data_IF_955021292259
#
_entry.id   IF_955021292259
#
_cell.length_a   1.000
_cell.length_b   1.000
_cell.length_c   1.000
_cell.angle_alpha   90.00
_cell.angle_beta   90.00
_cell.angle_gamma   90.00
#
_symmetry.space_group_name_H-M   'P 1'
#
loop_
_entity.id
_entity.type
_entity.pdbx_description
1 polymer ?
#
# COMPACT_ATOMS: atom_id res chain seq x y z
N UNK A 1 -17.80 -20.61 -14.99
CA UNK A 1 -16.81 -20.50 -13.84
C UNK A 1 -16.10 -18.93 -14.21
N UNK A 2 -15.93 -18.47 -13.55
CA UNK A 2 -15.02 -17.42 -13.55
C UNK A 2 -13.48 -17.65 -13.43
N UNK A 3 -12.98 -17.48 -14.34
CA UNK A 3 -11.49 -17.55 -14.73
C UNK A 3 -10.56 -17.32 -12.90
N UNK A 4 -9.47 -17.98 -12.90
CA UNK A 4 -9.00 -17.77 -11.53
C UNK A 4 -7.24 -17.77 -11.42
N UNK A 5 -6.21 -17.23 -10.89
CA UNK A 5 -4.72 -16.70 -11.27
C UNK A 5 -4.40 -17.86 -9.34
N UNK A 6 -3.56 -18.73 -9.85
CA UNK A 6 -3.24 -18.79 -8.78
C UNK A 6 -1.82 -18.45 -8.08
N UNK A 7 -1.78 -17.66 -6.80
CA UNK A 7 -0.48 -17.21 -6.18
C UNK A 7 0.04 -17.70 -5.16
N UNK A 8 1.27 -17.96 -5.25
CA UNK A 8 2.10 -18.50 -4.35
C UNK A 8 2.70 -17.35 -3.45
N UNK A 9 2.24 -16.90 -2.42
CA UNK A 9 2.86 -16.01 -1.52
C UNK A 9 3.05 -16.67 -0.27
N UNK A 10 4.12 -16.10 0.25
CA UNK A 10 4.78 -15.93 1.45
C UNK A 10 4.38 -17.61 2.81
N UNK A 11 4.21 -18.76 1.96
CA UNK A 11 4.33 -20.08 1.83
C UNK A 11 3.26 -20.52 1.65
N UNK A 12 2.07 -19.63 1.07
CA UNK A 12 0.78 -19.80 1.07
C UNK A 12 0.45 -19.77 -0.60
N UNK A 13 -1.09 -19.86 -0.66
CA UNK A 13 -1.71 -20.59 -2.03
C UNK A 13 -3.10 -20.06 -1.44
N UNK A 14 -3.18 -19.26 -2.83
CA UNK A 14 -4.87 -18.38 -2.97
C UNK A 14 -5.37 -18.52 -4.65
N UNK A 15 -6.39 -18.64 -4.81
CA UNK A 15 -6.67 -18.19 -5.86
C UNK A 15 -7.44 -17.08 -5.93
N UNK A 16 -6.80 -15.98 -7.10
CA UNK A 16 -7.32 -14.67 -7.17
C UNK A 16 -8.40 -14.48 -8.34
N UNK A 17 -9.71 -14.05 -7.99
CA UNK A 17 -10.67 -14.43 -9.34
C UNK A 17 -9.85 -13.11 -10.22
N UNK A 18 -10.11 -13.54 -11.81
CA UNK A 18 -9.88 -12.84 -12.91
C UNK A 18 -10.46 -11.77 -12.90
N UNK A 19 -10.77 -10.68 -13.31
CA UNK A 19 -11.58 -9.32 -13.50
C UNK A 19 -11.52 -9.01 -14.49
N UNK A 20 -12.16 -8.47 -15.21
CA UNK A 20 -12.04 -7.61 -16.30
C UNK A 20 -11.90 -6.22 -15.65
N UNK A 21 -10.79 -5.93 -16.45
CA UNK A 21 -10.25 -3.88 -16.08
C UNK A 21 -10.75 -3.05 -17.29
N UNK A 22 -10.67 -3.38 -18.69
CA UNK A 22 -11.21 -2.88 -19.94
C UNK A 22 -10.98 -4.71 -21.02
N UNK A 23 -11.51 -4.17 -22.19
CA UNK A 23 -11.75 -4.58 -23.54
C UNK A 23 -10.34 -5.41 -24.01
N UNK A 24 -9.57 -4.95 -23.03
CA UNK A 24 -7.93 -5.56 -23.48
C UNK A 24 -7.16 -6.51 -22.55
N UNK A 25 -8.10 -6.33 -21.12
CA UNK A 25 -7.13 -6.38 -20.02
C UNK A 25 -7.91 -6.84 -19.00
N UNK A 26 -7.48 -8.01 -18.40
CA UNK A 26 -8.11 -8.37 -16.93
C UNK A 26 -6.85 -7.99 -15.99
N UNK A 27 -7.49 -8.07 -14.86
CA UNK A 27 -6.53 -8.11 -13.57
C UNK A 27 -7.13 -9.62 -12.43
N UNK A 28 -5.97 -9.54 -11.79
CA UNK A 28 -6.34 -10.83 -10.46
C UNK A 28 -6.57 -9.72 -9.15
N UNK A 29 -7.74 -10.00 -8.93
CA UNK A 29 -8.48 -9.24 -7.98
C UNK A 29 -7.82 -9.96 -6.36
N UNK A 30 -6.68 -9.53 -5.75
CA UNK A 30 -6.23 -9.41 -4.91
C UNK A 30 -7.05 -8.65 -3.58
N UNK A 31 -7.01 -9.21 -2.77
CA UNK A 31 -7.92 -8.77 -1.76
C UNK A 31 -7.46 -9.72 -0.43
N UNK A 32 -6.86 -8.72 0.34
CA UNK A 32 -5.95 -9.29 1.81
C UNK A 32 -7.26 -8.92 3.16
N UNK A 33 -8.27 -8.42 2.49
CA UNK A 33 -9.29 -8.03 3.49
C UNK A 33 -9.80 -8.97 4.04
N UNK A 34 -9.65 -9.26 5.66
CA UNK A 34 -10.42 -10.29 6.28
C UNK A 34 -9.49 -11.94 5.95
N UNK A 35 -8.16 -11.84 5.38
CA UNK A 35 -7.37 -13.06 5.25
C UNK A 35 -6.29 -12.78 5.85
N UNK A 36 -6.90 -13.59 7.29
CA UNK A 36 -5.85 -12.92 8.71
C UNK A 36 -4.23 -14.14 8.52
N UNK A 37 -4.77 -15.30 7.85
CA UNK A 37 -3.55 -15.86 7.92
C UNK A 37 -2.77 -15.41 6.72
N UNK A 38 -2.89 -14.80 5.45
CA UNK A 38 -2.30 -13.89 4.48
C UNK A 38 -1.37 -12.88 5.19
N UNK A 39 -2.05 -12.18 6.06
CA UNK A 39 -2.12 -10.86 6.53
C UNK A 39 -0.34 -10.63 7.27
N UNK A 40 -0.55 -11.94 8.40
CA UNK A 40 -0.01 -11.89 9.40
C UNK A 40 1.67 -12.62 8.50
N UNK A 41 1.86 -13.53 7.67
CA UNK A 41 2.75 -14.13 6.21
C UNK A 41 2.82 -13.37 5.64
N UNK A 42 2.52 -12.42 5.25
CA UNK A 42 3.22 -11.27 4.43
C UNK A 42 4.09 -10.27 5.04
N UNK A 43 3.34 -9.57 6.04
CA UNK A 43 3.94 -8.73 6.97
C UNK A 43 5.13 -9.57 7.60
N UNK A 44 5.54 -10.63 8.19
CA UNK A 44 6.25 -11.16 8.67
C UNK A 44 7.82 -11.54 7.66
N UNK A 45 7.05 -11.61 6.15
CA UNK A 45 8.23 -11.95 5.44
C UNK A 45 8.69 -10.57 4.59
N UNK A 46 7.81 -9.50 4.52
CA UNK A 46 8.18 -7.81 4.34
C UNK A 46 8.94 -7.63 5.37
N UNK A 47 9.00 -7.73 6.51
CA UNK A 47 10.02 -7.32 7.56
C UNK A 47 10.96 -7.50 7.65
N UNK A 48 11.25 -8.91 6.98
CA UNK A 48 12.69 -9.40 6.50
C UNK A 48 13.70 -8.72 5.72
N UNK A 49 12.74 -7.69 4.67
CA UNK A 49 13.26 -7.51 3.52
C UNK A 49 13.62 -5.77 3.73
N UNK A 50 12.65 -5.18 4.44
CA UNK A 50 12.21 -3.93 4.52
C UNK A 50 13.80 -3.14 5.31
N UNK A 51 14.30 -2.05 4.99
CA UNK A 51 15.26 -1.61 5.82
C UNK A 51 14.71 -1.08 7.38
N UNK A 52 15.25 -0.43 8.32
CA UNK A 52 15.17 0.06 9.46
C UNK A 52 14.58 0.87 9.27
N UNK A 53 13.47 0.84 10.43
CA UNK A 53 12.31 1.84 10.14
C UNK A 53 11.92 2.12 11.66
N UNK A 54 10.89 3.37 11.79
CA UNK A 54 10.68 4.44 13.08
C UNK A 54 9.06 4.28 13.42
N UNK A 55 8.28 4.38 12.00
CA UNK A 55 7.09 4.38 11.61
C UNK A 55 6.49 4.00 10.19
N UNK A 56 5.38 3.29 10.02
CA UNK A 56 4.95 2.98 8.86
C UNK A 56 3.67 4.17 9.00
N UNK A 57 3.72 4.30 7.32
CA UNK A 57 2.46 5.27 6.52
C UNK A 57 1.70 4.31 5.42
N UNK A 58 0.81 4.51 5.75
CA UNK A 58 0.03 3.86 5.19
C UNK A 58 -1.30 4.94 4.35
N UNK A 59 -2.84 4.25 3.40
CA UNK A 59 -3.72 4.38 2.70
C UNK A 59 -4.83 3.63 2.97
N UNK A 60 -5.99 3.91 3.34
CA UNK A 60 -7.24 3.41 3.41
C UNK A 60 -7.65 3.35 1.98
N UNK A 61 -8.14 1.58 1.73
CA UNK A 61 -8.47 0.51 3.01
C UNK A 61 -7.45 -0.51 3.24
N UNK A 62 -7.10 -1.17 2.15
CA UNK A 62 -6.84 -2.13 1.59
C UNK A 62 -4.88 -2.60 2.89
N UNK A 63 -4.20 -1.40 2.65
CA UNK A 63 -2.98 -1.60 2.70
C UNK A 63 -2.66 -1.24 4.72
N UNK A 64 -4.26 -1.08 5.51
CA UNK A 64 -4.95 -0.56 6.88
C UNK A 64 -4.28 -2.20 7.33
N UNK A 65 -4.64 -3.17 6.53
CA UNK A 65 -4.35 -4.76 7.58
C UNK A 65 -2.93 -5.14 7.81
N UNK A 66 -2.26 -4.72 6.63
CA UNK A 66 -1.06 -5.03 6.17
C UNK A 66 0.06 -4.21 6.95
N UNK A 67 -0.20 -2.68 7.28
CA UNK A 67 0.34 -1.92 8.58
C UNK A 67 0.10 -2.38 9.71
N UNK A 68 -0.95 -2.57 10.43
CA UNK A 68 -1.78 -3.02 11.44
C UNK A 68 -0.79 -4.00 11.89
N UNK A 69 -0.61 -5.06 11.42
CA UNK A 69 0.48 -6.16 11.25
C UNK A 69 1.70 -5.89 11.43
N UNK A 70 1.93 -5.75 10.61
CA UNK A 70 3.69 -5.14 10.38
C UNK A 70 4.11 -4.26 11.94
N UNK A 71 3.45 -3.28 12.31
CA UNK A 71 3.07 -2.61 13.36
C UNK A 71 3.05 -3.41 14.88
N UNK A 72 2.39 -4.56 14.96
CA UNK A 72 2.04 -5.06 15.60
C UNK A 72 3.27 -6.22 16.02
N UNK A 73 3.99 -6.94 14.82
CA UNK A 73 5.20 -7.46 14.90
C UNK A 73 6.32 -6.95 15.07
N UNK A 74 6.45 -5.62 14.52
CA UNK A 74 7.72 -4.52 14.90
C UNK A 74 7.79 -4.14 16.14
N UNK A 75 6.75 -3.47 16.71
CA UNK A 75 6.50 -3.00 17.60
C UNK A 75 6.79 -1.56 17.36
N UNK A 76 6.70 -1.26 16.15
CA UNK A 76 6.37 -0.11 15.43
C UNK A 76 5.38 0.68 15.47
N UNK A 77 4.51 1.84 15.70
CA UNK A 77 3.35 2.51 15.10
C UNK A 77 3.52 2.75 13.70
N UNK A 78 1.92 2.94 13.61
CA UNK A 78 1.60 3.29 12.19
C UNK A 78 0.51 4.67 11.73
N UNK A 79 0.85 4.95 10.57
CA UNK A 79 -0.53 6.39 10.53
C UNK A 79 -1.07 5.98 9.27
N UNK A 80 -2.49 6.75 9.10
CA UNK A 80 -3.11 6.06 8.23
C UNK A 80 -3.58 7.36 7.36
N UNK A 81 -3.23 7.24 6.18
CA UNK A 81 -4.14 8.35 5.17
C UNK A 81 -5.79 8.53 5.28
N UNK A 82 -6.05 8.30 4.76
CA UNK A 82 -8.09 8.51 4.49
C UNK A 82 -8.04 9.00 3.15
N UNK A 83 -9.02 8.73 2.63
CA UNK A 83 -9.49 9.39 1.24
C UNK A 83 -10.83 10.42 1.45
N UNK A 84 -11.03 10.89 2.37
CA UNK A 84 -11.97 12.29 3.01
C UNK A 84 -11.32 12.21 4.20
N UNK A 85 -11.81 13.40 4.34
CA UNK A 85 -11.84 14.23 6.22
C UNK A 85 -13.07 13.55 6.88
N UNK A 86 -12.81 13.57 8.29
CA UNK A 86 -13.59 12.57 9.08
C UNK A 86 -13.41 13.99 10.09
N UNK A 87 -14.97 13.63 10.66
CA UNK A 87 -15.47 14.53 11.40
C UNK A 87 -14.53 15.11 12.75
N UNK A 88 -13.67 13.91 13.21
CA UNK A 88 -12.63 14.21 14.20
C UNK A 88 -11.32 14.93 14.05
N UNK A 89 -10.88 14.67 12.86
CA UNK A 89 -9.94 16.17 12.40
C UNK A 89 -10.45 17.52 12.53
N UNK A 90 -9.14 17.71 13.32
CA UNK A 90 -8.94 18.82 13.79
C UNK A 90 -8.38 20.16 13.03
N UNK A 91 -7.12 19.76 12.25
CA UNK A 91 -6.40 20.25 11.68
C UNK A 91 -6.18 19.47 10.02
N UNK A 92 -6.91 19.07 9.31
CA UNK A 92 -7.17 17.96 8.00
C UNK A 92 -5.77 18.34 7.29
N UNK A 93 -5.15 17.90 6.97
CA UNK A 93 -3.71 18.18 5.91
C UNK A 93 -4.33 16.87 4.08
N UNK A 94 -4.59 17.92 3.54
CA UNK A 94 -5.14 17.61 2.91
C UNK A 94 -3.86 17.57 0.92
N UNK A 95 -3.63 16.18 0.30
CA UNK A 95 -2.98 16.33 -0.66
C UNK A 95 -3.82 15.45 -1.90
N UNK A 96 -3.62 16.03 -3.26
CA UNK A 96 -4.55 15.76 -3.95
C UNK A 96 -3.44 14.89 -5.56
N UNK A 97 -3.77 13.71 -5.73
CA UNK A 97 -2.89 13.53 -6.86
C UNK A 97 -2.98 14.03 -8.02
N UNK A 98 -2.56 15.12 -8.85
CA UNK A 98 -2.71 15.32 -10.31
C UNK A 98 -2.20 14.93 -11.35
N UNK A 99 -2.08 13.48 -10.95
CA UNK A 99 -2.55 12.69 -12.48
C UNK A 99 -3.12 12.68 -13.43
N UNK A 100 -3.04 13.25 -14.69
CA UNK A 100 -3.91 13.78 -15.91
C UNK A 100 -4.72 12.64 -16.26
N UNK A 101 -4.57 11.58 -16.05
CA UNK A 101 -4.57 10.17 -16.54
C UNK A 101 -5.53 9.16 -15.62
N UNK A 102 -7.11 9.48 -15.92
CA UNK A 102 -7.84 8.10 -15.82
C UNK A 102 -8.95 8.75 -14.25
N UNK A 103 -10.12 8.97 -14.72
CA UNK A 103 -11.28 9.02 -13.89
C UNK A 103 -11.36 8.86 -12.28
N UNK A 104 -11.16 10.47 -11.81
CA UNK A 104 -10.79 10.41 -10.27
C UNK A 104 -9.61 11.10 -9.59
N UNK A 105 -9.49 11.80 -9.09
CA UNK A 105 -8.32 12.60 -8.31
C UNK A 105 -8.54 11.83 -7.16
N UNK A 106 -7.32 11.24 -6.59
CA UNK A 106 -6.99 10.54 -5.87
C UNK A 106 -7.06 11.12 -4.39
N UNK A 107 -7.56 11.74 -3.86
CA UNK A 107 -7.69 12.53 -2.33
C UNK A 107 -7.30 11.72 -1.40
N UNK A 108 -5.72 12.40 -0.84
CA UNK A 108 -5.65 11.40 0.57
C UNK A 108 -5.59 12.61 2.01
N UNK A 109 -5.88 12.32 2.80
CA UNK A 109 -5.93 13.19 3.85
C UNK A 109 -5.84 12.63 5.31
N UNK A 110 -5.00 13.36 5.96
CA UNK A 110 -4.75 13.05 7.44
C UNK A 110 -4.85 14.30 8.63
N UNK A 111 -4.63 13.95 9.63
CA UNK A 111 -5.13 15.08 10.72
C UNK A 111 -3.41 15.64 10.93
N UNK A 112 -3.05 16.61 11.08
CA UNK A 112 -1.90 17.73 11.59
C UNK A 112 -1.32 16.62 12.58
N UNK A 113 -2.11 16.47 13.73
CA UNK A 113 -1.57 15.42 15.04
C UNK A 113 -1.05 14.01 14.38
N UNK A 114 -1.26 13.27 13.45
CA UNK A 114 -1.45 12.41 13.12
C UNK A 114 -0.07 12.37 12.00
N UNK A 115 0.16 13.23 11.33
CA UNK A 115 1.15 13.98 10.61
C UNK A 115 2.30 13.69 11.27
N UNK A 116 2.34 14.81 12.04
CA UNK A 116 3.44 15.75 13.24
C UNK A 116 4.16 14.03 13.68
N UNK A 117 3.78 13.28 14.04
CA UNK A 117 4.21 11.64 14.67
C UNK A 117 5.19 11.18 13.78
N UNK A 118 5.22 11.20 12.18
CA UNK A 118 6.56 11.54 11.36
C UNK A 118 7.16 12.18 11.31
N UNK A 119 7.32 13.03 12.60
CA UNK A 119 8.70 14.01 11.87
C UNK A 119 9.92 13.60 12.68
N UNK A 120 11.05 14.12 11.73
CA UNK A 120 12.27 13.38 12.59
C UNK A 120 12.39 11.71 12.36
N UNK A 121 11.65 11.12 11.45
CA UNK A 121 11.63 9.80 11.96
C UNK A 121 11.61 9.33 10.94
N UNK A 122 12.15 8.02 10.44
CA UNK A 122 12.50 7.20 9.46
C UNK A 122 11.03 6.52 8.88
N UNK A 123 10.69 6.69 7.99
CA UNK A 123 9.06 6.48 7.44
C UNK A 123 9.25 5.51 6.72
N UNK A 124 8.50 3.80 6.53
CA UNK A 124 8.02 2.84 6.04
C UNK A 124 7.02 3.07 5.21
N UNK A 125 6.87 3.79 3.99
CA UNK A 125 5.37 3.56 3.26
C UNK A 125 5.04 2.33 2.87
N UNK A 126 3.79 1.96 3.46
CA UNK A 126 3.37 0.25 2.79
C UNK A 126 1.99 0.44 2.68
N UNK A 127 1.61 -0.29 1.56
CA UNK A 127 0.38 -0.67 0.59
C UNK A 127 0.06 -2.28 0.03
N UNK A 128 -0.86 -2.66 -0.19
CA UNK A 128 -1.32 -4.29 -0.17
C UNK A 128 -0.74 -4.16 -1.95
N UNK A 129 -0.69 -3.65 -2.67
CA UNK A 129 -0.90 -3.91 -4.19
C UNK A 129 0.13 -2.13 -4.30
N UNK A 130 1.27 -2.31 -5.14
CA UNK A 130 1.97 -1.08 -6.01
C UNK A 130 1.59 -1.63 -7.73
N UNK A 131 0.62 -0.80 -8.50
CA UNK A 131 0.89 -0.85 -9.79
C UNK A 131 1.10 0.50 -10.31
N UNK A 132 0.68 1.49 -10.53
CA UNK A 132 0.83 2.58 -11.57
C UNK A 132 2.01 3.38 -10.61
N UNK A 133 1.87 3.36 -8.95
CA UNK A 133 2.53 4.26 -8.26
C UNK A 133 1.66 5.53 -7.70
N UNK A 134 0.65 5.60 -8.31
CA UNK A 134 -0.16 6.86 -7.79
C UNK A 134 -0.65 7.04 -6.26
N UNK A 135 -0.88 5.84 -5.60
CA UNK A 135 -0.86 5.96 -3.79
C UNK A 135 0.05 6.25 -3.48
N UNK A 136 1.09 5.92 -3.91
CA UNK A 136 2.50 5.61 -3.55
C UNK A 136 2.68 7.38 -3.61
N UNK A 137 2.68 7.85 -4.77
CA UNK A 137 3.01 9.63 -4.45
C UNK A 137 1.82 10.07 -3.91
N UNK A 138 1.01 9.96 -3.69
CA UNK A 138 -0.06 10.72 -2.67
C UNK A 138 0.66 10.45 -1.24
N UNK A 139 1.37 9.36 -0.83
CA UNK A 139 1.70 8.99 0.65
C UNK A 139 3.00 9.89 0.48
N UNK A 140 3.67 10.07 -0.87
CA UNK A 140 5.36 10.47 -0.89
C UNK A 140 5.02 12.13 -0.29
N UNK A 141 3.81 12.77 -1.07
CA UNK A 141 3.44 14.08 -0.79
C UNK A 141 3.21 14.49 0.66
N UNK A 142 2.09 13.16 1.13
CA UNK A 142 1.90 13.43 2.62
C UNK A 142 2.99 13.75 3.39
N UNK A 143 4.25 12.99 3.33
CA UNK A 143 5.06 12.86 3.94
C UNK A 143 6.23 13.89 3.77
N UNK A 144 6.55 14.57 2.53
CA UNK A 144 7.11 15.54 2.75
C UNK A 144 6.73 17.27 3.09
N UNK A 145 5.56 16.78 3.81
CA UNK A 145 4.56 17.63 4.51
C UNK A 145 5.41 17.76 6.37
N UNK A 146 6.44 16.94 6.66
CA UNK A 146 6.94 16.60 7.79
C UNK A 146 8.74 16.92 7.17
N UNK A 147 9.12 16.98 8.43
CA UNK A 147 10.33 16.02 8.25
C UNK A 147 11.05 15.05 8.62
N UNK A 148 10.39 13.90 7.88
CA UNK A 148 10.80 12.83 7.87
C UNK A 148 12.01 12.54 6.75
N UNK A 149 12.33 10.80 6.84
CA UNK A 149 13.15 10.16 5.76
C UNK A 149 12.09 9.41 5.45
N UNK A 150 11.82 8.83 4.25
CA UNK A 150 10.99 7.51 3.64
C UNK A 150 12.54 6.62 3.64
N UNK A 151 12.62 6.08 4.22
CA UNK A 151 13.37 5.10 3.91
C UNK A 151 12.97 3.34 2.89
N UNK A 152 12.36 3.51 2.58
CA UNK A 152 11.14 2.22 1.53
C UNK A 152 10.16 2.54 1.31
N UNK A 153 9.39 1.92 0.15
CA UNK A 153 8.36 1.88 0.16
C UNK A 153 7.96 0.10 -0.13
N UNK A 154 7.04 -0.57 0.49
CA UNK A 154 7.27 -1.30 0.54
C UNK A 154 5.15 -2.16 0.57
N UNK A 155 5.32 -3.25 -0.43
CA UNK A 155 3.82 -3.84 -0.80
C UNK A 155 4.03 -5.38 -0.97
N UNK A 156 2.69 -5.92 -0.22
CA UNK A 156 2.80 -7.45 -0.76
C UNK A 156 2.60 -8.03 -2.28
N UNK A 157 2.55 -7.44 -2.80
CA UNK A 157 2.45 -7.63 -4.68
C UNK A 157 3.16 -6.31 -5.36
N UNK A 158 3.65 -6.47 -6.10
CA UNK A 158 3.52 -5.68 -7.58
C UNK A 158 2.83 -5.83 -8.52
N UNK A 159 2.10 -5.34 -9.22
CA UNK A 159 1.32 -5.42 -10.61
C UNK A 159 1.67 -4.87 -11.80
N UNK A 160 1.84 -5.66 -12.63
CA UNK A 160 2.30 -4.94 -13.89
C UNK A 160 3.91 -4.46 -13.89
N UNK A 161 4.02 -3.44 -14.43
CA UNK A 161 5.39 -2.69 -15.05
C UNK A 161 5.68 -2.31 -13.43
N UNK A 162 4.95 -2.33 -12.07
CA UNK A 162 5.81 -2.00 -10.97
C UNK A 162 6.64 -3.55 -10.16
N UNK A 163 6.38 -4.35 -11.25
CA UNK A 163 7.43 -5.82 -10.77
C UNK A 163 8.83 -5.17 -11.57
N UNK A 164 8.96 -4.40 -12.60
CA UNK A 164 10.65 -4.35 -12.75
C UNK A 164 11.11 -3.31 -12.13
N UNK A 165 10.20 -2.53 -11.13
CA UNK A 165 11.16 -1.33 -10.46
C UNK A 165 11.97 -2.25 -9.43
N UNK A 166 13.00 -0.97 -9.26
CA UNK A 166 14.12 -1.37 -8.19
C UNK A 166 14.33 -0.87 -6.94
N UNK A 167 13.13 0.33 -6.99
CA UNK A 167 13.23 1.37 -5.84
C UNK A 167 12.13 1.23 -5.01
N UNK A 168 10.94 -0.10 -4.96
CA UNK A 168 10.17 -0.86 -4.28
C UNK A 168 10.68 -2.48 -3.96
N UNK A 169 10.34 -2.64 -2.72
CA UNK A 169 10.15 -3.72 -1.86
C UNK A 169 8.66 -4.35 -2.21
N UNK A 170 8.96 -5.96 -2.52
CA UNK A 170 7.73 -7.04 -2.50
C UNK A 170 7.79 -8.02 -2.43
N UNK A 171 6.92 -8.86 -2.01
CA UNK A 171 6.68 -10.41 -2.13
C UNK A 171 6.64 -10.59 -3.66
N UNK A 172 5.89 -11.05 -3.96
CA UNK A 172 5.81 -12.03 -5.73
C UNK A 172 5.17 -10.86 -6.59
N UNK A 173 5.11 -10.99 -7.44
CA UNK A 173 5.06 -9.81 -8.72
C UNK A 173 3.10 -10.39 -9.23
N UNK A 174 2.36 -9.22 -9.36
CA UNK A 174 1.10 -9.56 -9.94
C UNK A 174 1.23 -9.73 -11.40
N UNK A 175 0.72 -10.54 -11.98
CA UNK A 175 0.66 -10.36 -14.45
C UNK A 175 -0.37 -9.70 -14.28
N UNK A 176 -0.38 -8.91 -15.48
CA UNK A 176 -1.99 -7.97 -16.09
C UNK A 176 -1.73 -9.06 -16.99
N UNK A 177 -3.12 -9.56 -17.77
CA UNK A 177 -3.55 -10.39 -18.42
C UNK A 177 -4.06 -9.79 -19.60
N UNK A 178 -3.59 -9.64 -20.82
CA UNK A 178 -3.83 -9.05 -21.87
C UNK A 178 -4.58 -10.18 -23.21
N UNK A 179 -5.40 -9.67 -23.95
CA UNK A 179 -6.22 -10.26 -24.88
C UNK A 179 -6.79 -8.95 -26.37
#
# INVERSE_FOLDING_TARGET
MAETYTLHIAGLTRELTRCKLNDHMDIAAFIMLGDTELTVAAAAELLKKCPDFDILLTAEAKGIPLAHEMSRQSGKPYVCARKGEKLYMTDPVVVEDQSITTAGKQKLVIDRKELDKMNGKRVLVVDDVISTGGSLKALDALAEQTQCTIVGQAAVLAEGDAAERKDIIFLEPLPLFFH
#
